data_IF_594798602644
#
_entry.id   IF_594798602644
#
_cell.length_a   1.000
_cell.length_b   1.000
_cell.length_c   1.000
_cell.angle_alpha   90.00
_cell.angle_beta   90.00
_cell.angle_gamma   90.00
#
_symmetry.space_group_name_H-M   'P 1'
#
loop_
_entity.id
_entity.type
_entity.pdbx_description
1 polymer ?
#
# COMPACT_ATOMS: atom_id res chain seq x y z
N UNK A 1 -9.61 20.85 -7.80
CA UNK A 1 -10.77 19.60 -7.85
C UNK A 1 -10.65 18.28 -7.93
N UNK A 2 -11.02 17.66 -6.73
CA UNK A 2 -10.68 16.01 -6.27
C UNK A 2 -10.46 15.45 -7.85
N UNK A 3 -9.88 15.18 -8.45
CA UNK A 3 -9.90 14.05 -9.50
C UNK A 3 -10.63 12.77 -9.08
N UNK A 4 -9.99 12.54 -7.99
CA UNK A 4 -10.03 10.84 -7.08
C UNK A 4 -10.43 11.07 -6.26
N UNK A 5 -11.59 10.27 -5.83
CA UNK A 5 -12.73 10.06 -4.60
C UNK A 5 -11.66 9.15 -3.75
N UNK A 6 -11.24 8.97 -2.40
CA UNK A 6 -10.96 7.93 -1.64
C UNK A 6 -11.31 7.88 -0.67
N UNK A 7 -12.29 7.12 -0.28
CA UNK A 7 -12.65 6.67 0.94
C UNK A 7 -12.13 7.25 2.25
N UNK A 8 -10.98 7.15 2.19
CA UNK A 8 -9.95 7.27 3.28
C UNK A 8 -8.46 8.09 3.02
N UNK A 9 -8.14 9.04 4.24
CA UNK A 9 -7.33 9.53 3.36
C UNK A 9 -5.75 8.97 3.15
N UNK A 10 -5.01 9.24 2.07
CA UNK A 10 -4.37 8.67 1.51
C UNK A 10 -2.56 8.29 2.45
N UNK A 11 -2.11 7.75 3.18
CA UNK A 11 -1.18 7.01 4.14
C UNK A 11 0.59 7.27 3.10
N UNK A 12 1.04 8.40 4.16
CA UNK A 12 2.41 8.53 3.50
C UNK A 12 2.94 7.69 4.77
N UNK A 13 4.25 6.95 3.67
CA UNK A 13 4.98 6.14 4.91
C UNK A 13 6.39 6.22 4.57
N UNK A 14 7.24 6.61 5.76
CA UNK A 14 8.94 6.72 5.49
C UNK A 14 9.66 5.60 6.17
N UNK A 15 10.48 5.12 5.74
CA UNK A 15 11.30 4.66 6.44
C UNK A 15 12.78 5.11 6.71
N UNK A 16 12.85 4.81 8.15
CA UNK A 16 14.17 5.84 8.36
C UNK A 16 14.92 5.40 9.24
N UNK A 17 16.45 5.63 8.87
CA UNK A 17 17.82 5.18 9.40
C UNK A 17 17.70 5.91 11.40
N UNK A 18 16.84 6.79 11.47
CA UNK A 18 16.92 6.79 12.77
C UNK A 18 15.65 7.80 13.27
N UNK A 19 15.45 7.54 14.98
CA UNK A 19 14.13 8.60 15.37
C UNK A 19 14.04 9.73 14.48
N UNK A 20 12.98 10.19 13.69
CA UNK A 20 12.60 11.43 13.81
C UNK A 20 12.07 12.18 14.82
N UNK A 21 13.10 13.48 14.56
CA UNK A 21 12.72 14.66 15.62
C UNK A 21 11.46 15.52 15.41
N UNK A 22 10.58 15.25 16.23
CA UNK A 22 9.42 16.26 16.25
C UNK A 22 8.48 15.22 16.16
N UNK A 23 8.83 14.16 15.63
CA UNK A 23 7.52 13.47 15.49
C UNK A 23 7.07 12.63 16.74
N UNK A 24 5.73 12.25 16.82
CA UNK A 24 5.25 11.29 18.33
C UNK A 24 5.59 9.78 18.26
N UNK A 25 6.54 9.38 18.77
CA UNK A 25 6.36 7.83 18.93
C UNK A 25 4.96 6.90 19.18
N UNK A 26 5.22 6.14 18.53
CA UNK A 26 3.93 5.12 19.06
C UNK A 26 3.51 4.34 20.40
N UNK A 27 2.73 4.78 21.06
CA UNK A 27 2.83 3.89 22.42
C UNK A 27 2.10 2.87 22.08
N UNK A 28 2.08 1.89 22.58
CA UNK A 28 1.49 0.49 22.54
C UNK A 28 1.90 -0.29 21.21
N UNK A 29 1.31 -1.14 21.48
CA UNK A 29 0.99 -2.48 20.28
C UNK A 29 -0.02 -2.66 19.57
N UNK A 30 -0.07 -2.93 18.47
CA UNK A 30 -0.75 -3.37 16.89
C UNK A 30 -1.00 -5.29 16.84
N UNK A 31 -2.07 -5.27 16.63
CA UNK A 31 -2.15 -6.87 16.07
C UNK A 31 -1.42 -7.31 14.49
N UNK A 32 -1.42 -5.77 13.97
CA UNK A 32 -0.44 -6.12 12.77
C UNK A 32 0.03 -4.99 12.23
N UNK A 33 1.36 -4.68 11.35
CA UNK A 33 1.86 -3.84 10.88
C UNK A 33 0.53 -2.86 9.79
N UNK A 34 -0.18 -3.71 8.88
CA UNK A 34 -0.96 -2.77 8.65
C UNK A 34 -2.02 -1.70 9.49
N UNK A 35 -2.29 -2.13 10.50
CA UNK A 35 -3.08 -1.53 11.45
C UNK A 35 -2.65 -0.02 11.83
N UNK A 36 -1.06 0.50 11.19
CA UNK A 36 -0.83 1.27 11.59
C UNK A 36 -1.18 2.35 10.04
N UNK A 37 -1.56 1.55 9.25
CA UNK A 37 -1.62 2.33 8.24
C UNK A 37 -3.52 2.95 8.21
N UNK A 38 -4.05 2.20 8.95
CA UNK A 38 -5.51 2.77 9.36
C UNK A 38 -5.46 4.04 9.94
N UNK A 39 -4.80 3.98 11.75
CA UNK A 39 -4.55 4.91 12.41
C UNK A 39 -3.91 6.41 11.40
N UNK A 40 -3.70 6.29 10.42
CA UNK A 40 -2.64 7.25 9.77
C UNK A 40 -3.81 7.58 8.81
N UNK A 41 -4.77 6.76 8.36
CA UNK A 41 -5.69 6.91 7.75
C UNK A 41 -6.96 7.94 8.15
N UNK A 42 -6.97 7.52 9.64
CA UNK A 42 -7.64 7.91 10.41
C UNK A 42 -7.21 9.52 10.78
N UNK A 43 -6.07 10.06 10.54
CA UNK A 43 -5.45 11.38 10.87
C UNK A 43 -4.64 11.31 11.78
N UNK A 44 -3.90 9.84 12.25
CA UNK A 44 -2.73 10.22 12.58
C UNK A 44 -0.98 10.44 12.40
N UNK A 45 -0.85 10.87 13.21
CA UNK A 45 0.87 10.94 12.72
C UNK A 45 1.93 10.92 13.94
N UNK A 46 2.52 9.57 13.31
CA UNK A 46 3.33 9.07 14.41
C UNK A 46 4.22 8.10 13.94
N UNK A 47 5.32 8.09 14.52
CA UNK A 47 6.45 6.60 14.04
C UNK A 47 6.41 5.85 15.22
N UNK A 48 7.07 3.80 14.16
CA UNK A 48 7.31 3.01 14.84
C UNK A 48 8.66 2.98 14.95
N UNK A 49 9.15 1.88 16.05
CA UNK A 49 10.27 1.45 15.98
C UNK A 49 10.13 -0.40 15.56
N UNK A 50 11.23 -1.13 15.15
CA UNK A 50 11.12 -2.29 15.59
C UNK A 50 10.40 -3.41 16.18
N UNK A 51 10.42 -2.91 17.12
CA UNK A 51 9.73 -4.07 18.31
C UNK A 51 8.03 -3.70 18.28
N UNK A 52 7.52 -2.52 17.79
CA UNK A 52 6.11 -2.41 17.60
C UNK A 52 5.77 -2.77 16.59
N UNK A 53 6.60 -3.68 15.20
CA UNK A 53 5.93 -4.70 14.56
C UNK A 53 6.12 -6.22 14.91
N UNK A 54 6.75 -6.59 16.06
CA UNK A 54 6.74 -7.95 16.58
C UNK A 54 5.38 -8.88 16.43
N UNK A 55 4.45 -8.00 16.53
CA UNK A 55 3.30 -8.89 16.66
C UNK A 55 2.65 -9.20 15.16
N UNK A 56 3.09 -9.01 14.29
CA UNK A 56 2.90 -9.15 12.77
C UNK A 56 4.02 -9.98 11.77
N UNK A 57 4.48 -10.67 11.63
CA UNK A 57 5.77 -11.89 11.28
C UNK A 57 5.84 -11.46 10.18
N UNK A 58 4.58 -11.37 9.38
CA UNK A 58 4.71 -11.05 7.65
C UNK A 58 5.28 -9.46 7.48
N UNK A 59 4.53 -8.93 8.32
CA UNK A 59 5.40 -7.21 8.19
C UNK A 59 6.29 -7.50 8.84
N UNK A 60 7.32 -8.14 9.73
CA UNK A 60 9.05 -7.72 9.67
C UNK A 60 9.22 -8.51 8.53
N UNK A 61 8.90 -9.41 8.35
CA UNK A 61 9.53 -9.87 6.84
C UNK A 61 9.78 -8.75 5.53
N UNK A 62 8.58 -8.19 5.53
CA UNK A 62 8.66 -7.51 4.12
C UNK A 62 9.02 -6.45 4.52
N UNK A 63 9.43 -5.67 5.80
CA UNK A 63 10.33 -4.73 6.01
C UNK A 63 11.26 -5.00 6.74
N UNK A 64 12.14 -6.28 6.93
CA UNK A 64 13.49 -6.88 6.85
C UNK A 64 13.87 -6.25 8.36
N UNK A 65 12.76 -6.43 9.38
CA UNK A 65 12.83 -6.35 11.17
C UNK A 65 13.34 -7.60 11.36
N UNK A 66 14.18 -7.57 12.19
CA UNK A 66 14.77 -9.06 12.68
C UNK A 66 13.67 -9.20 13.86
N UNK A 67 13.44 -10.27 13.76
CA UNK A 67 12.61 -10.56 15.54
C UNK A 67 13.36 -11.40 16.93
N UNK A 68 12.58 -11.04 17.46
CA UNK A 68 13.72 -12.08 18.80
C UNK A 68 13.39 -13.21 18.57
N UNK A 69 14.48 -14.50 18.81
CA UNK A 69 13.90 -15.85 18.73
C UNK A 69 12.81 -16.63 19.06
N UNK A 70 11.77 -15.93 19.87
CA UNK A 70 10.60 -16.08 20.65
C UNK A 70 9.88 -15.98 19.31
N UNK A 71 9.74 -14.83 19.15
CA UNK A 71 8.83 -14.29 17.79
C UNK A 71 8.66 -15.04 16.53
N UNK A 72 10.69 -15.26 16.45
CA UNK A 72 10.81 -16.07 15.20
C UNK A 72 10.06 -17.79 15.74
N UNK A 73 9.92 -18.15 16.58
CA UNK A 73 9.51 -19.88 16.74
C UNK A 73 7.63 -19.78 16.47
N UNK A 74 7.15 -18.36 16.73
CA UNK A 74 6.00 -17.73 16.55
C UNK A 74 5.46 -17.72 14.83
N UNK A 75 6.50 -17.09 14.26
CA UNK A 75 6.40 -17.14 13.06
C UNK A 75 6.35 -18.24 11.78
N UNK A 76 7.28 -19.14 12.37
CA UNK A 76 7.20 -20.38 12.26
C UNK A 76 6.11 -20.88 12.21
N UNK A 77 5.54 -21.03 13.29
CA UNK A 77 3.77 -21.80 13.64
C UNK A 77 2.75 -21.00 12.72
N UNK A 78 2.96 -19.96 13.07
CA UNK A 78 2.07 -19.32 11.70
C UNK A 78 2.12 -19.54 9.97
N UNK A 79 3.50 -20.38 10.21
CA UNK A 79 3.44 -20.32 8.10
C UNK A 79 3.51 -21.69 8.40
N UNK A 80 3.86 -22.67 9.20
CA UNK A 80 3.22 -23.62 9.18
C UNK A 80 2.10 -23.94 9.19
N UNK A 81 0.92 -23.20 9.81
CA UNK A 81 -0.23 -23.40 9.76
C UNK A 81 -0.77 -22.76 8.33
N UNK A 82 -0.35 -21.88 7.71
CA UNK A 82 -0.43 -21.18 6.27
C UNK A 82 -0.42 -22.43 5.40
N UNK A 83 0.60 -23.06 5.18
CA UNK A 83 1.24 -24.11 4.51
C UNK A 83 0.11 -25.18 4.41
N UNK A 84 0.24 -25.84 6.02
CA UNK A 84 -0.84 -26.79 5.90
C UNK A 84 -2.65 -26.75 6.01
N UNK A 85 -2.56 -25.30 5.39
CA UNK A 85 -4.18 -24.72 4.96
C UNK A 85 -4.23 -24.75 3.67
N UNK A 86 -2.76 -24.59 3.04
CA UNK A 86 -3.04 -24.66 1.55
C UNK A 86 -2.76 -23.46 1.13
N UNK A 87 -2.75 -22.23 1.88
CA UNK A 87 -3.28 -20.64 1.70
C UNK A 87 -1.73 -19.84 1.23
N UNK A 88 -0.69 -20.49 1.49
CA UNK A 88 0.55 -20.52 0.89
C UNK A 88 1.43 -21.38 1.06
N UNK A 89 2.43 -21.09 -0.49
CA UNK A 89 3.31 -22.43 -0.69
C UNK A 89 4.89 -22.09 -0.46
N UNK A 90 5.55 -22.99 0.28
CA UNK A 90 6.71 -23.15 0.52
C UNK A 90 8.10 -21.89 -0.17
N UNK A 91 7.53 -22.17 -1.60
CA UNK A 91 8.29 -21.85 -2.58
C UNK A 91 7.78 -20.12 -3.20
N UNK A 92 6.78 -19.75 -2.97
CA UNK A 92 6.37 -18.34 -2.65
C UNK A 92 7.12 -17.32 -1.68
N UNK A 93 7.47 -18.13 -0.44
CA UNK A 93 7.88 -17.02 0.50
C UNK A 93 9.30 -16.39 0.26
N UNK A 94 10.27 -16.51 -0.25
CA UNK A 94 11.03 -15.90 -1.09
C UNK A 94 11.11 -15.21 -1.96
N UNK A 95 9.79 -15.06 -2.87
CA UNK A 95 9.84 -14.35 -4.17
C UNK A 95 9.08 -12.81 -3.29
N UNK A 96 8.45 -12.62 -1.81
CA UNK A 96 7.99 -11.74 -1.53
C UNK A 96 8.96 -10.46 -1.49
N UNK A 97 8.85 -9.44 -2.18
CA UNK A 97 9.64 -8.49 -2.18
C UNK A 97 9.78 -7.88 -0.31
N UNK A 98 11.14 -7.70 0.01
CA UNK A 98 11.49 -7.17 1.11
C UNK A 98 12.32 -5.72 0.54
N UNK A 99 12.42 -4.65 1.92
CA UNK A 99 13.08 -3.68 2.30
C UNK A 99 14.26 -4.73 1.59
N UNK A 100 15.45 -3.89 1.60
CA UNK A 100 16.91 -3.98 1.10
C UNK A 100 17.47 -4.28 2.93
N UNK A 101 17.19 -3.13 3.61
CA UNK A 101 17.19 -3.19 4.92
C UNK A 101 16.12 -2.56 5.90
N UNK A 102 16.46 -3.37 7.56
CA UNK A 102 15.10 -2.78 8.27
C UNK A 102 15.29 -1.57 8.65
N UNK A 103 14.09 -0.86 8.40
CA UNK A 103 14.85 0.97 9.20
C UNK A 103 14.45 0.47 10.71
N UNK A 104 15.22 1.86 11.41
CA UNK A 104 15.18 2.18 12.57
C UNK A 104 14.12 2.74 13.32
N UNK A 105 13.43 3.41 12.45
CA UNK A 105 12.02 3.93 12.83
C UNK A 105 11.21 3.57 11.28
N UNK A 106 9.79 3.75 11.25
CA UNK A 106 8.90 4.07 10.30
C UNK A 106 7.82 5.11 10.78
N UNK A 107 7.68 6.09 9.58
CA UNK A 107 6.54 7.18 9.88
C UNK A 107 5.10 7.13 9.34
N UNK A 108 4.30 7.39 9.71
CA UNK A 108 2.74 6.94 9.15
C UNK A 108 1.84 8.09 9.60
N UNK A 109 1.83 9.13 8.27
CA UNK A 109 0.64 10.03 8.74
C UNK A 109 0.06 10.15 7.12
N UNK A 110 -1.30 10.72 7.58
CA UNK A 110 -1.96 11.40 6.38
C UNK A 110 -1.17 11.91 5.73
N UNK A 111 -0.80 11.62 4.03
CA UNK A 111 -0.25 12.72 3.39
C UNK A 111 -0.07 13.59 3.43
N UNK A 112 -1.56 14.36 3.20
CA UNK A 112 -1.50 15.74 3.57
C UNK A 112 -0.89 16.71 4.71
N UNK A 113 -0.64 15.84 5.68
CA UNK A 113 0.20 16.43 7.49
C UNK A 113 1.50 15.57 7.52
N UNK A 114 2.07 15.03 6.54
CA UNK A 114 3.31 14.29 6.33
C UNK A 114 4.65 15.26 7.09
N UNK A 115 5.38 14.73 7.72
CA UNK A 115 6.23 15.60 8.52
C UNK A 115 7.64 15.57 7.76
N UNK A 116 7.75 14.50 6.77
CA UNK A 116 8.92 13.72 6.27
C UNK A 116 8.51 13.44 4.68
N UNK A 117 9.40 13.38 3.60
CA UNK A 117 9.21 13.37 2.52
C UNK A 117 9.26 11.93 2.64
N UNK A 118 7.96 11.43 1.98
CA UNK A 118 7.15 9.76 2.01
C UNK A 118 8.51 9.11 1.11
N UNK A 119 8.71 8.07 1.50
CA UNK A 119 9.14 6.78 0.67
C UNK A 119 7.98 5.80 -0.19
N UNK A 120 7.13 5.80 0.00
CA UNK A 120 5.77 5.40 -0.16
C UNK A 120 4.74 5.84 -0.01
N UNK A 121 3.72 6.13 -0.85
CA UNK A 121 2.23 6.97 -0.25
C UNK A 121 1.07 5.54 -1.12
N UNK A 122 0.38 4.96 -0.03
CA UNK A 122 -1.07 3.92 0.19
C UNK A 122 -2.24 4.67 -0.44
N UNK A 123 -2.96 4.20 -1.16
CA UNK A 123 -4.28 5.21 -1.53
C UNK A 123 -5.14 3.39 -1.59
N UNK A 124 -6.28 3.77 -0.53
CA UNK A 124 -7.34 2.56 -0.69
C UNK A 124 -8.74 3.20 -1.32
N UNK A 125 -8.58 2.39 -2.57
CA UNK A 125 -9.51 2.87 -3.98
C UNK A 125 -10.18 1.83 -4.18
N UNK A 126 -11.71 2.27 -4.85
CA UNK A 126 -12.53 1.67 -6.03
C UNK A 126 -11.59 1.47 -7.13
N UNK A 127 -11.78 0.14 -7.58
CA UNK A 127 -10.95 -0.17 -8.90
C UNK A 127 -11.27 0.83 -9.79
N UNK A 128 -12.47 1.71 -9.93
CA UNK A 128 -12.25 2.52 -11.26
C UNK A 128 -11.51 3.64 -10.76
N UNK A 129 -11.08 4.45 -9.54
CA UNK A 129 -10.29 5.34 -9.75
C UNK A 129 -8.83 4.79 -9.04
N UNK A 130 -8.74 3.35 -9.52
CA UNK A 130 -7.55 2.76 -8.96
C UNK A 130 -6.63 2.32 -10.54
N UNK A 131 -7.78 2.32 -11.56
CA UNK A 131 -7.29 2.33 -12.77
C UNK A 131 -6.99 3.99 -13.50
N UNK A 132 -7.05 5.38 -13.05
CA UNK A 132 -7.26 5.87 -13.66
C UNK A 132 -5.51 6.63 -12.74
N UNK A 133 -5.65 6.06 -11.71
CA UNK A 133 -3.95 6.37 -11.01
C UNK A 133 -2.93 5.21 -11.37
N UNK A 134 -3.16 4.44 -12.02
CA UNK A 134 -2.31 3.18 -12.62
C UNK A 134 -2.16 3.85 -14.22
N UNK A 135 -3.05 4.32 -14.81
CA UNK A 135 -2.81 4.90 -16.27
C UNK A 135 -2.34 6.23 -16.31
N UNK A 136 -2.53 7.09 -14.52
CA UNK A 136 -1.89 8.41 -14.74
C UNK A 136 -0.29 7.99 -14.21
N UNK A 137 0.09 7.31 -13.53
CA UNK A 137 1.27 6.64 -13.32
C UNK A 137 2.20 6.09 -14.45
N UNK A 138 1.39 5.53 -15.39
CA UNK A 138 2.15 4.99 -16.67
C UNK A 138 2.29 6.07 -17.63
N UNK A 139 1.57 6.93 -17.89
CA UNK A 139 1.56 8.45 -18.80
C UNK A 139 2.95 9.14 -17.99
N UNK A 140 3.23 9.18 -16.66
CA UNK A 140 4.09 9.94 -16.21
C UNK A 140 5.65 8.96 -16.52
N UNK A 141 5.61 7.80 -16.69
CA UNK A 141 6.18 6.89 -17.08
C UNK A 141 7.09 6.42 -16.10
N UNK A 142 6.03 6.34 -14.76
CA UNK A 142 6.68 5.46 -14.08
C UNK A 142 6.04 3.86 -14.46
N UNK A 143 7.26 3.16 -14.00
CA UNK A 143 6.63 1.81 -13.97
C UNK A 143 5.31 1.54 -13.41
N UNK A 144 4.66 0.09 -14.37
CA UNK A 144 3.67 -0.10 -13.91
C UNK A 144 3.98 -1.54 -13.19
N UNK A 145 4.28 -1.91 -11.78
CA UNK A 145 4.32 -3.25 -11.54
C UNK A 145 3.16 -4.39 -11.77
N UNK A 146 3.39 -5.38 -12.05
CA UNK A 146 2.79 -6.46 -11.75
C UNK A 146 1.23 -6.35 -10.48
N UNK A 147 0.49 -6.57 -10.48
CA UNK A 147 -0.66 -6.79 -9.42
C UNK A 147 -0.19 -7.14 -8.23
N UNK A 148 0.27 -6.82 -6.86
CA UNK A 148 0.45 -7.88 -5.96
C UNK A 148 -1.00 -8.82 -5.89
N UNK A 149 -0.76 -9.84 -5.99
CA UNK A 149 -2.22 -10.48 -5.66
C UNK A 149 -2.83 -11.09 -4.27
N UNK A 150 -2.60 -9.93 -3.65
CA UNK A 150 -3.30 -9.83 -2.33
C UNK A 150 -2.71 -10.51 -1.16
N UNK A 151 -1.55 -11.11 -1.50
CA UNK A 151 -0.93 -11.42 -0.27
C UNK A 151 0.43 -11.82 -0.37
N UNK A 152 1.54 -10.94 0.73
CA UNK A 152 0.96 -10.26 1.54
C UNK A 152 0.65 -9.03 1.26
N UNK A 153 -0.24 -8.22 1.59
CA UNK A 153 -0.61 -6.99 1.30
C UNK A 153 0.77 -6.14 1.70
N UNK A 154 1.39 -6.28 2.78
CA UNK A 154 2.57 -5.30 2.95
C UNK A 154 3.32 -5.10 2.40
N UNK A 155 3.75 -6.40 1.13
CA UNK A 155 4.60 -6.39 0.39
C UNK A 155 4.82 -5.45 -0.64
N UNK A 156 3.63 -4.86 -1.08
CA UNK A 156 3.45 -3.34 -2.00
C UNK A 156 4.24 -2.64 -1.81
N UNK A 157 4.26 -1.79 -0.10
CA UNK A 157 5.50 -1.00 0.06
C UNK A 157 6.99 -0.99 -0.27
N UNK A 158 7.89 -2.48 0.20
CA UNK A 158 8.51 -2.28 -0.99
C UNK A 158 8.88 -2.75 -2.47
N UNK A 159 7.67 -3.69 -2.93
CA UNK A 159 7.73 -3.38 -4.05
C UNK A 159 7.49 -2.20 -4.69
N UNK A 160 6.64 -1.23 -4.82
CA UNK A 160 6.36 0.42 -4.94
C UNK A 160 7.79 0.54 -5.60
N UNK A 161 8.72 0.38 -4.40
CA UNK A 161 10.21 1.20 -4.23
C UNK A 161 10.91 0.94 -5.78
N UNK A 162 11.00 -0.82 -5.70
CA UNK A 162 11.73 -1.35 -6.96
C UNK A 162 10.89 -1.29 -8.51
N UNK A 163 9.41 -1.48 -7.99
CA UNK A 163 8.73 -2.00 -9.72
C UNK A 163 8.23 -0.69 -9.99
N UNK A 164 7.96 0.76 -9.21
CA UNK A 164 6.55 1.70 -9.23
C UNK A 164 5.39 1.73 -8.93
N UNK A 165 4.63 1.98 -9.68
CA UNK A 165 3.35 1.89 -8.70
C UNK A 165 2.45 0.56 -8.83
N UNK A 166 2.25 0.31 -7.77
CA UNK A 166 1.95 -1.66 -7.58
C UNK A 166 0.19 -1.17 -6.93
N UNK A 167 -0.71 -1.97 -7.47
CA UNK A 167 -2.14 -2.55 -7.22
C UNK A 167 -2.01 -3.53 -6.02
N UNK A 168 -2.72 -4.03 -5.17
CA UNK A 168 -2.88 -4.91 -4.42
C UNK A 168 -4.18 -5.49 -3.86
N UNK A 169 -5.14 -6.06 -4.31
CA UNK A 169 -6.28 -6.36 -3.54
C UNK A 169 -6.39 -6.59 -2.06
N UNK A 170 -5.33 -6.44 -0.99
CA UNK A 170 -5.44 -6.76 0.27
C UNK A 170 -5.65 -8.18 0.75
N UNK A 171 -4.92 -8.61 1.22
CA UNK A 171 -4.98 -9.99 2.34
C UNK A 171 -6.01 -9.76 3.10
N UNK A 172 -6.35 -11.80 3.44
CA UNK A 172 -7.38 -11.41 4.58
C UNK A 172 -6.75 -10.65 5.97
N UNK A 173 -5.86 -11.01 6.28
CA UNK A 173 -5.49 -10.04 7.33
C UNK A 173 -5.41 -8.80 7.19
N UNK A 174 -5.22 -8.12 6.44
CA UNK A 174 -4.86 -6.39 5.81
C UNK A 174 -6.59 -6.24 5.89
N UNK A 175 -7.18 -6.77 5.15
CA UNK A 175 -9.18 -6.38 5.84
C UNK A 175 -9.35 -6.42 6.50
N UNK A 176 -9.25 -7.58 7.72
CA UNK A 176 -9.91 -7.46 9.07
C UNK A 176 -9.13 -6.37 9.81
N UNK A 177 -7.72 -6.18 9.98
CA UNK A 177 -7.16 -5.00 10.77
C UNK A 177 -7.39 -3.76 10.07
N UNK A 178 -7.41 -3.77 8.82
CA UNK A 178 -7.68 -1.82 7.88
C UNK A 178 -9.04 -1.70 8.03
N UNK A 179 -10.00 -2.48 7.74
CA UNK A 179 -11.16 -2.24 7.48
C UNK A 179 -11.51 -2.08 5.95
N UNK A 180 -10.71 -2.30 5.21
CA UNK A 180 -10.75 -2.37 3.96
C UNK A 180 -12.43 -2.64 3.25
N UNK A 181 -13.09 -2.29 2.31
CA UNK A 181 -13.82 -2.58 1.63
C UNK A 181 -13.54 -3.50 0.95
N UNK A 182 -14.99 -4.40 0.74
CA UNK A 182 -14.66 -5.58 -0.58
C UNK A 182 -14.62 -5.29 -1.28
N UNK A 183 -14.89 -4.21 -1.57
CA UNK A 183 -14.97 -3.29 -3.59
C UNK A 183 -13.71 -2.33 -3.73
N UNK A 184 -13.32 -2.37 -2.30
CA UNK A 184 -11.81 -1.64 -2.26
C UNK A 184 -10.68 -2.13 -2.40
N UNK A 185 -9.61 -1.44 -2.64
CA UNK A 185 -7.82 -1.98 -3.09
C UNK A 185 -6.80 -0.91 -3.13
N UNK A 186 -6.10 -1.17 -2.80
CA UNK A 186 -4.80 -0.72 -2.90
C UNK A 186 -4.17 -0.05 -3.78
N UNK A 187 -3.53 1.29 -4.10
CA UNK A 187 -2.01 1.65 -4.67
C UNK A 187 -1.51 1.96 -4.11
N UNK A 188 -0.19 1.73 -4.30
CA UNK A 188 0.70 1.94 -3.54
C UNK A 188 1.80 2.93 -4.38
N UNK A 189 2.30 4.14 -4.41
CA UNK A 189 3.40 4.89 -5.25
C UNK A 189 4.64 5.07 -4.64
N UNK A 190 5.33 5.23 -5.73
CA UNK A 190 6.42 6.17 -4.72
C UNK A 190 6.46 7.33 -4.78
N UNK A 191 6.79 7.85 -3.18
CA UNK A 191 6.80 9.75 -2.94
C UNK A 191 7.79 10.51 -4.12
N UNK A 192 8.53 9.86 -4.68
CA UNK A 192 9.34 11.12 -5.80
C UNK A 192 8.40 11.17 -6.65
N UNK A 193 7.34 9.72 -7.09
CA UNK A 193 6.81 9.92 -8.16
C UNK A 193 5.44 10.84 -7.99
N UNK A 194 4.98 11.12 -7.11
CA UNK A 194 3.41 11.79 -6.70
C UNK A 194 3.08 13.26 -7.18
N UNK A 195 4.13 14.05 -7.98
CA UNK A 195 4.08 15.52 -8.61
C UNK A 195 3.77 15.10 -10.42
N UNK A 196 4.40 14.11 -10.69
CA UNK A 196 4.61 13.87 -12.33
C UNK A 196 3.62 12.90 -12.34
N UNK A 197 2.88 12.22 -11.51
CA UNK A 197 1.80 11.30 -11.54
C UNK A 197 0.45 12.52 -11.25
N UNK A 198 0.55 12.92 -10.14
CA UNK A 198 -0.24 13.96 -10.28
C UNK A 198 -0.68 14.84 -11.39
N UNK A 199 0.29 15.64 -11.77
CA UNK A 199 0.06 16.45 -13.21
C UNK A 199 -0.51 15.14 -14.62
N UNK A 200 0.13 13.76 -14.43
CA UNK A 200 -0.20 12.84 -15.64
C UNK A 200 -2.02 12.70 -14.80
N UNK A 201 -2.53 12.82 -14.10
CA UNK A 201 -4.12 12.28 -13.34
C UNK A 201 -5.31 13.63 -14.00
N UNK A 202 -4.57 14.31 -14.16
CA UNK A 202 -5.46 15.78 -14.81
C UNK A 202 -5.99 15.61 -16.46
N UNK A 203 -4.63 14.95 -17.06
CA UNK A 203 -5.21 14.50 -18.25
C UNK A 203 -5.46 13.38 -18.53
N UNK A 204 -5.12 12.54 -17.99
CA UNK A 204 -5.86 11.13 -18.11
C UNK A 204 -7.19 10.93 -17.52
N UNK A 205 -7.70 12.07 -16.45
CA UNK A 205 -9.17 12.28 -16.10
C UNK A 205 -10.03 12.89 -17.24
N UNK A 206 -9.00 14.21 -17.71
CA UNK A 206 -9.70 14.09 -19.26
C UNK A 206 -10.76 13.71 -20.35
N UNK A 207 -9.41 12.55 -20.83
CA UNK A 207 -9.50 11.72 -21.50
C UNK A 207 -10.34 10.35 -21.21
N UNK A 208 -10.41 10.32 -19.87
CA UNK A 208 -11.07 9.01 -19.33
C UNK A 208 -13.02 9.45 -19.63
N UNK A 209 -13.15 11.08 -19.39
CA UNK A 209 -14.42 11.16 -19.55
C UNK A 209 -14.84 11.49 -20.99
N UNK A 210 -13.72 12.16 -21.59
CA UNK A 210 -14.46 11.69 -23.34
C UNK A 210 -14.44 10.57 -24.10
N UNK A 211 -13.55 9.29 -23.47
CA UNK A 211 -13.83 8.09 -23.89
C UNK A 211 -14.86 7.44 -23.54
N UNK A 212 -15.57 7.79 -21.87
CA UNK A 212 -17.28 7.65 -21.51
C UNK A 212 -17.93 8.23 -22.66
N UNK A 213 -17.92 8.79 -23.02
CA UNK A 213 -19.03 10.04 -23.45
C UNK A 213 -19.27 9.30 -24.57
N UNK A 214 -17.94 8.83 -25.25
CA UNK A 214 -18.05 8.32 -26.88
C UNK A 214 -18.64 6.57 -26.72
N UNK A 215 -17.90 6.01 -26.41
CA UNK A 215 -18.39 4.47 -25.97
C UNK A 215 -19.88 5.09 -25.25
N UNK A 216 -20.36 5.30 -24.56
CA UNK A 216 -21.96 5.58 -24.37
C UNK A 216 -22.44 5.83 -25.63
N UNK A 217 -22.49 6.78 -26.66
CA UNK A 217 -23.06 7.33 -27.69
C UNK A 217 -23.00 5.80 -28.83
N UNK A 218 -21.69 5.31 -29.04
CA UNK A 218 -21.32 3.95 -29.74
C UNK A 218 -22.48 3.26 -29.15
N UNK A 219 -22.36 2.84 -28.13
CA UNK A 219 -23.81 1.52 -27.56
C UNK A 219 -25.00 2.37 -27.81
N UNK A 220 -25.28 3.16 -27.78
CA UNK A 220 -27.07 3.70 -27.91
C UNK A 220 -26.97 3.53 -29.56
N UNK A 221 -25.89 3.75 -30.42
CA UNK A 221 -26.29 3.61 -31.78
C UNK A 221 -25.85 1.93 -32.14
N UNK A 222 -25.45 1.46 -31.58
CA UNK A 222 -25.70 -0.23 -31.46
C UNK A 222 -26.70 -0.42 -31.01
N UNK A 223 -27.25 -0.30 -30.39
CA UNK A 223 -28.33 -1.14 -29.61
C UNK A 223 -29.80 -0.26 -30.05
N UNK A 224 -30.10 0.74 -31.16
CA UNK A 224 -31.00 1.34 -31.75
C UNK A 224 -31.37 0.53 -33.48
N UNK A 225 -30.70 -0.45 -33.77
CA UNK A 225 -30.73 -1.73 -35.18
C UNK A 225 -30.77 -3.19 -34.35
#
# INVERSE_FOLDING_TARGET
>A
MKVIKTGVRPVAVAFLDAEPEGVKKFEGTQPSGCSFWRLAAEGRTFYTIPENHFNCAVGAYTHNIALSPEREKETEQTLKMMFDLGYVKPEEVPQIPRLAKGPKAIVYSPLADTPVDPDVVLFALRPAAAMLLQEAAGRAGVGVGAPALGRPTCMALPASLEFGAIASLGCIGNRVYTGLEEDEMYVVLRGEDLVSIAEALHVISGANAALRDYARGRREQLSSH
#
